data_IF_116264891971
#
_entry.id   IF_116264891971
#
_cell.length_a   1.000
_cell.length_b   1.000
_cell.length_c   1.000
_cell.angle_alpha   90.00
_cell.angle_beta   90.00
_cell.angle_gamma   90.00
#
_symmetry.space_group_name_H-M   'P 1'
#
loop_
_entity.id
_entity.type
_entity.pdbx_description
1 polymer ?
#
# COMPACT_ATOMS: atom_id res chain seq x y z
N UNK A 1 -6.27 -5.89 20.88
CA UNK A 1 -5.51 -5.14 19.52
C UNK A 1 -5.42 -5.68 18.71
N UNK A 2 -5.50 -5.00 17.47
CA UNK A 2 -5.42 -5.34 15.91
C UNK A 2 -4.36 -6.76 15.70
N UNK A 3 -3.33 -5.55 15.75
CA UNK A 3 -2.27 -6.93 15.50
C UNK A 3 -2.45 -8.31 16.01
N UNK A 4 -2.41 -8.42 17.20
CA UNK A 4 -2.86 -9.55 17.67
C UNK A 4 -3.41 -11.03 17.29
N UNK A 5 -4.76 -9.84 16.59
CA UNK A 5 -5.69 -10.45 15.91
C UNK A 5 -5.23 -10.92 14.63
N UNK A 6 -4.19 -10.00 13.86
CA UNK A 6 -3.71 -10.77 12.74
C UNK A 6 -2.67 -11.91 12.98
N UNK A 7 -2.12 -12.12 14.19
CA UNK A 7 -1.38 -12.84 14.38
C UNK A 7 -1.80 -14.42 14.46
N UNK A 8 -3.01 -13.93 15.05
CA UNK A 8 -3.85 -15.41 15.57
C UNK A 8 -4.62 -15.76 14.33
N UNK A 9 -4.84 -14.86 13.44
CA UNK A 9 -5.94 -15.14 11.90
C UNK A 9 -4.92 -15.71 11.06
N UNK A 10 -3.32 -15.10 11.04
CA UNK A 10 -2.67 -15.93 9.99
C UNK A 10 -1.35 -16.67 10.44
N UNK A 11 -1.48 -17.55 11.48
CA UNK A 11 -0.59 -18.37 12.60
C UNK A 11 -0.27 -19.51 11.22
N UNK A 12 1.28 -19.18 11.15
CA UNK A 12 2.03 -19.80 10.31
C UNK A 12 2.08 -19.34 8.55
N UNK A 13 1.73 -18.37 8.70
CA UNK A 13 2.04 -17.91 7.37
C UNK A 13 3.35 -16.97 7.79
N UNK A 14 4.12 -16.50 6.45
CA UNK A 14 5.06 -16.17 6.84
C UNK A 14 4.93 -14.69 6.48
N UNK A 15 4.44 -13.96 7.17
CA UNK A 15 4.21 -12.00 6.88
C UNK A 15 5.13 -11.75 7.35
N UNK A 16 5.87 -10.18 7.02
CA UNK A 16 6.59 -9.07 7.55
C UNK A 16 5.53 -8.07 8.30
N UNK A 17 5.56 -7.85 9.32
CA UNK A 17 4.58 -7.06 10.39
C UNK A 17 5.43 -5.64 9.62
N UNK A 18 6.74 -5.47 10.16
CA UNK A 18 7.39 -4.04 9.27
C UNK A 18 6.61 -3.77 7.79
N UNK A 19 6.78 -4.98 6.64
CA UNK A 19 5.99 -4.42 5.65
C UNK A 19 4.87 -3.99 5.67
N UNK A 20 3.70 -4.23 6.51
CA UNK A 20 2.60 -4.49 6.40
C UNK A 20 2.17 -2.58 7.09
N UNK A 21 2.91 -2.67 8.00
CA UNK A 21 2.63 -1.08 8.40
C UNK A 21 3.24 -0.10 7.63
N UNK A 22 4.03 -0.53 7.18
CA UNK A 22 4.88 0.28 5.70
C UNK A 22 3.62 0.87 4.85
N UNK A 23 3.15 -0.37 4.52
CA UNK A 23 1.87 -0.46 3.51
C UNK A 23 0.79 0.52 3.97
N UNK A 24 0.30 0.68 5.15
CA UNK A 24 -0.54 1.63 5.83
C UNK A 24 -0.37 3.31 5.57
N UNK A 25 1.29 3.57 5.41
CA UNK A 25 1.32 4.94 5.22
C UNK A 25 2.19 4.84 3.81
N UNK A 26 1.68 4.33 2.92
CA UNK A 26 2.44 4.32 1.97
C UNK A 26 2.16 5.38 0.96
N UNK A 27 1.41 5.94 0.72
CA UNK A 27 0.80 6.83 0.21
C UNK A 27 1.22 8.68 0.80
N UNK A 28 0.60 8.76 1.93
CA UNK A 28 1.35 9.67 3.14
C UNK A 28 3.13 9.89 2.70
N UNK A 29 3.81 8.69 2.91
CA UNK A 29 5.62 9.17 2.36
C UNK A 29 5.85 8.96 0.95
N UNK A 30 4.93 8.98 -0.24
CA UNK A 30 5.16 8.99 -1.21
C UNK A 30 4.90 10.41 -1.70
N UNK A 31 3.38 11.24 -0.91
CA UNK A 31 3.66 12.42 -1.13
C UNK A 31 4.41 13.26 -0.61
N UNK A 32 5.53 12.87 0.52
CA UNK A 32 6.26 13.62 0.88
C UNK A 32 7.59 13.61 -0.10
N UNK A 33 7.71 12.51 -1.25
CA UNK A 33 8.73 12.23 -2.24
C UNK A 33 8.94 14.06 -3.22
N UNK A 34 10.04 14.48 -3.67
CA UNK A 34 10.20 14.99 -4.83
C UNK A 34 9.56 14.00 -5.75
N UNK A 35 8.81 14.49 -6.91
CA UNK A 35 8.61 13.79 -8.17
C UNK A 35 9.49 13.58 -8.99
N UNK A 36 8.91 12.50 -9.72
CA UNK A 36 10.32 11.41 -10.35
C UNK A 36 10.06 12.12 -11.69
N UNK A 37 11.61 11.82 -12.75
CA UNK A 37 11.21 11.69 -14.34
C UNK A 37 10.59 11.55 -14.96
N UNK A 38 9.35 11.80 -15.46
CA UNK A 38 8.49 11.12 -16.18
C UNK A 38 8.89 11.26 -17.71
N UNK A 39 8.39 9.67 -18.17
CA UNK A 39 8.58 9.21 -19.42
C UNK A 39 7.50 8.78 -20.00
N UNK A 40 5.97 9.40 -19.53
CA UNK A 40 4.90 9.83 -19.81
C UNK A 40 3.93 10.57 -19.19
N UNK A 41 2.86 11.21 -20.15
CA UNK A 41 2.10 12.31 -19.53
C UNK A 41 0.78 11.45 -18.44
N UNK A 42 1.49 11.66 -17.20
CA UNK A 42 0.73 11.13 -16.37
C UNK A 42 0.83 11.70 -14.82
N UNK A 43 -0.52 12.18 -14.29
CA UNK A 43 -0.41 12.91 -12.80
C UNK A 43 -0.04 12.01 -11.80
N UNK A 44 0.59 12.29 -10.72
CA UNK A 44 0.39 11.56 -9.96
C UNK A 44 -0.38 10.73 -8.85
N UNK A 45 -2.00 12.04 -8.87
CA UNK A 45 -2.88 11.88 -8.55
C UNK A 45 -3.67 10.56 -9.48
N UNK A 46 -4.04 10.79 -10.32
CA UNK A 46 -4.28 9.79 -11.61
C UNK A 46 -3.99 8.07 -11.12
N UNK A 47 -2.45 7.87 -10.83
CA UNK A 47 -1.95 6.64 -10.59
C UNK A 47 -2.52 6.06 -9.33
N UNK A 48 -2.43 7.50 -8.17
CA UNK A 48 -3.13 7.11 -6.76
C UNK A 48 -4.52 6.22 -7.23
N UNK A 49 -5.56 7.72 -7.79
CA UNK A 49 -6.89 6.70 -8.01
C UNK A 49 -6.64 5.10 -8.84
N UNK A 50 -5.68 5.03 -10.19
CA UNK A 50 -5.80 3.54 -10.02
C UNK A 50 -4.99 2.58 -9.63
N UNK A 51 -4.64 2.39 -8.93
CA UNK A 51 -3.77 1.85 -7.50
C UNK A 51 -5.27 1.31 -6.21
N UNK A 52 -5.49 2.14 -6.25
CA UNK A 52 -7.37 2.35 -5.35
C UNK A 52 -8.04 1.28 -5.82
N UNK A 53 -8.30 1.98 -7.39
CA UNK A 53 -9.22 1.41 -7.57
C UNK A 53 -8.67 -0.34 -8.14
N UNK A 54 -7.73 -0.68 -8.38
CA UNK A 54 -6.98 -1.85 -8.37
C UNK A 54 -7.43 -2.75 -7.37
N UNK A 55 -6.67 -2.23 -6.24
CA UNK A 55 -6.79 -2.77 -4.89
C UNK A 55 -7.92 -3.06 -4.20
N UNK A 56 -9.67 -2.53 -4.68
CA UNK A 56 -10.72 -2.71 -4.27
C UNK A 56 -11.15 -3.66 -5.23
N UNK A 57 -10.63 -3.86 -6.22
CA UNK A 57 -11.04 -4.96 -7.45
C UNK A 57 -11.07 -6.50 -6.68
N UNK A 58 -9.55 -6.51 -5.85
CA UNK A 58 -8.79 -7.62 -5.45
C UNK A 58 -9.79 -8.67 -4.69
N UNK A 59 -10.56 -9.15 -5.16
CA UNK A 59 -11.03 -10.50 -4.39
C UNK A 59 -10.67 -11.18 -3.03
N UNK A 60 -10.57 -11.17 -1.81
CA UNK A 60 -9.98 -11.58 -1.00
C UNK A 60 -10.77 -13.43 -0.97
#
# INVERSE_FOLDING_TARGET
KLFEKLKQKYRGADYNQPHILKSLVYFANADGQPMPRMHQEVSWEDIKKQIIKKVKAIKL
#
